data_IF_306300227371
#
_entry.id   IF_306300227371
#
_cell.length_a   1.000
_cell.length_b   1.000
_cell.length_c   1.000
_cell.angle_alpha   90.00
_cell.angle_beta   90.00
_cell.angle_gamma   90.00
#
_symmetry.space_group_name_H-M   'P 1'
#
loop_
_entity.id
_entity.type
_entity.pdbx_description
1 polymer ?
#
# COMPACT_ATOMS: atom_id res chain seq x y z
N UNK A 1 10.84 -17.18 21.82
CA UNK A 1 10.50 -17.48 23.36
C UNK A 1 11.88 -16.92 24.04
N UNK A 2 11.58 -15.80 25.24
CA UNK A 2 12.67 -15.43 25.75
C UNK A 2 13.47 -15.98 26.68
N UNK A 3 14.98 -16.06 26.28
CA UNK A 3 15.80 -16.67 27.53
C UNK A 3 15.76 -16.33 29.02
N UNK A 4 15.35 -17.23 29.28
CA UNK A 4 15.32 -17.49 31.07
C UNK A 4 16.22 -16.38 32.38
N UNK A 5 16.36 -15.50 32.34
CA UNK A 5 17.49 -14.67 33.10
C UNK A 5 18.47 -15.37 33.52
N UNK A 6 18.33 -16.84 34.11
CA UNK A 6 18.99 -18.17 35.16
C UNK A 6 19.96 -18.40 34.03
N UNK A 7 19.11 -18.72 32.69
CA UNK A 7 20.24 -19.57 31.74
C UNK A 7 21.07 -18.54 30.72
N UNK A 8 20.42 -17.61 30.79
CA UNK A 8 21.39 -16.38 29.86
C UNK A 8 22.88 -15.84 31.29
N UNK A 9 22.44 -16.26 32.71
CA UNK A 9 23.56 -15.44 33.32
C UNK A 9 24.74 -16.98 34.00
N UNK A 10 23.75 -18.68 33.11
CA UNK A 10 24.89 -19.55 33.45
C UNK A 10 25.64 -19.36 32.51
N UNK A 11 25.28 -19.15 30.76
CA UNK A 11 25.95 -19.24 29.87
C UNK A 11 26.94 -18.17 29.76
N UNK A 12 26.47 -16.58 30.18
CA UNK A 12 27.62 -16.24 30.18
C UNK A 12 28.66 -17.11 30.83
N UNK A 13 28.41 -17.12 32.55
CA UNK A 13 29.51 -17.12 33.57
C UNK A 13 30.30 -18.35 32.69
N UNK A 14 29.67 -19.23 32.23
CA UNK A 14 30.24 -20.60 31.47
C UNK A 14 31.15 -20.63 30.61
N UNK A 15 31.03 -20.03 29.38
CA UNK A 15 31.76 -18.86 28.91
C UNK A 15 32.72 -18.01 29.37
N UNK A 16 32.60 -17.33 30.10
CA UNK A 16 33.37 -16.85 30.86
C UNK A 16 34.67 -17.49 31.58
N UNK A 17 34.03 -18.60 32.03
CA UNK A 17 35.68 -19.25 32.61
C UNK A 17 36.10 -20.71 31.74
N UNK A 18 35.79 -20.29 30.29
CA UNK A 18 36.48 -20.67 28.66
C UNK A 18 36.16 -22.14 28.70
N UNK A 19 34.36 -22.01 29.40
CA UNK A 19 33.67 -23.78 28.95
C UNK A 19 33.26 -23.27 27.43
N UNK A 20 33.97 -24.85 26.20
CA UNK A 20 33.97 -24.63 25.21
C UNK A 20 31.78 -24.98 25.11
N UNK A 21 31.84 -24.55 23.79
CA UNK A 21 30.23 -24.33 23.68
C UNK A 21 29.24 -25.65 23.61
N UNK A 22 30.16 -26.66 23.42
CA UNK A 22 29.47 -27.82 22.76
C UNK A 22 29.39 -28.51 25.00
N UNK A 23 30.23 -28.43 25.35
CA UNK A 23 30.26 -29.00 26.92
C UNK A 23 29.28 -27.98 27.46
N UNK A 24 28.81 -26.31 27.38
CA UNK A 24 27.74 -25.92 27.97
C UNK A 24 26.53 -26.11 27.16
N UNK A 25 26.19 -26.70 25.80
CA UNK A 25 25.20 -27.38 25.46
C UNK A 25 24.92 -28.87 26.07
N UNK A 26 25.75 -29.46 26.31
CA UNK A 26 25.56 -30.66 26.92
C UNK A 26 25.15 -30.83 28.62
N UNK A 27 25.50 -29.84 29.24
CA UNK A 27 25.17 -29.42 30.68
C UNK A 27 23.97 -29.23 30.45
N UNK A 28 23.54 -28.19 30.09
CA UNK A 28 22.08 -28.22 29.82
C UNK A 28 20.85 -28.45 29.31
N UNK A 29 21.68 -29.95 28.40
CA UNK A 29 20.75 -30.60 28.13
C UNK A 29 20.80 -31.94 29.11
N UNK A 30 21.13 -32.23 29.77
CA UNK A 30 21.38 -33.26 30.77
C UNK A 30 20.57 -32.31 32.11
N UNK A 31 20.33 -30.82 32.56
CA UNK A 31 19.36 -30.61 33.23
C UNK A 31 18.14 -29.80 32.59
N UNK A 32 18.02 -31.01 31.52
CA UNK A 32 16.85 -30.53 31.21
C UNK A 32 15.88 -29.65 30.11
N UNK A 33 17.01 -28.46 29.55
CA UNK A 33 16.79 -27.36 29.29
C UNK A 33 16.38 -28.27 27.56
N UNK A 34 15.28 -27.07 27.02
CA UNK A 34 14.98 -27.49 25.57
C UNK A 34 16.28 -27.06 24.38
N UNK A 35 16.48 -28.66 23.46
CA UNK A 35 17.72 -27.52 22.53
C UNK A 35 17.39 -25.77 21.87
N UNK A 36 16.41 -25.77 21.69
CA UNK A 36 15.94 -24.32 21.02
C UNK A 36 16.10 -23.62 22.32
N UNK A 37 15.92 -22.88 23.51
CA UNK A 37 16.43 -22.37 24.47
C UNK A 37 18.12 -22.55 24.69
N UNK A 38 18.81 -23.66 24.98
CA UNK A 38 20.42 -23.83 24.55
C UNK A 38 20.61 -23.27 23.35
N UNK A 39 20.32 -23.43 22.11
CA UNK A 39 21.14 -22.83 21.30
C UNK A 39 20.84 -21.07 20.94
N UNK A 40 19.60 -20.72 21.46
CA UNK A 40 18.86 -19.28 21.76
C UNK A 40 20.10 -18.68 22.77
N UNK A 41 20.31 -18.99 23.65
CA UNK A 41 21.17 -18.60 24.77
C UNK A 41 22.95 -18.76 24.17
N UNK A 42 23.24 -19.43 23.73
CA UNK A 42 24.42 -19.28 23.49
C UNK A 42 24.81 -18.29 22.46
N UNK A 43 23.56 -18.72 21.15
CA UNK A 43 23.74 -17.59 20.07
C UNK A 43 23.42 -16.02 21.05
N UNK A 44 23.44 -15.97 21.77
CA UNK A 44 23.52 -14.26 22.38
C UNK A 44 24.64 -13.87 22.25
N UNK A 45 26.01 -14.83 22.03
CA UNK A 45 27.17 -14.26 22.09
C UNK A 45 28.09 -14.48 21.38
N UNK A 46 28.72 -13.75 20.91
CA UNK A 46 29.73 -13.77 19.20
C UNK A 46 30.83 -15.05 19.38
N UNK A 47 30.41 -15.55 18.60
CA UNK A 47 31.58 -16.69 18.37
C UNK A 47 33.65 -16.07 17.91
N UNK A 48 34.00 -15.09 18.92
CA UNK A 48 34.91 -14.52 18.66
C UNK A 48 35.80 -14.91 20.00
N UNK A 49 36.85 -14.75 19.98
CA UNK A 49 38.37 -14.78 20.30
C UNK A 49 38.80 -14.00 21.19
N UNK A 50 37.98 -13.70 22.39
CA UNK A 50 38.19 -12.53 23.26
C UNK A 50 38.08 -13.63 25.09
N UNK A 51 38.40 -12.72 25.55
CA UNK A 51 38.80 -13.62 27.15
C UNK A 51 37.72 -13.21 27.62
N UNK A 52 36.56 -12.20 27.13
CA UNK A 52 35.50 -12.16 28.63
C UNK A 52 34.06 -12.36 27.15
N UNK A 53 33.01 -12.98 27.72
CA UNK A 53 31.97 -13.60 26.20
C UNK A 53 31.31 -12.31 25.78
N UNK A 54 31.68 -11.71 24.57
CA UNK A 54 31.01 -10.75 23.68
C UNK A 54 29.53 -10.95 23.60
N UNK A 55 28.09 -10.13 23.84
CA UNK A 55 26.95 -9.99 23.89
C UNK A 55 26.68 -9.57 22.50
N UNK A 56 26.08 -10.42 21.44
CA UNK A 56 25.65 -10.32 20.26
C UNK A 56 24.34 -8.65 20.79
N UNK A 57 24.42 -7.75 19.43
CA UNK A 57 23.77 -7.00 19.86
C UNK A 57 22.04 -7.32 19.75
N UNK A 58 21.07 -7.19 20.81
CA UNK A 58 20.11 -7.57 20.79
C UNK A 58 18.99 -6.71 20.26
N UNK A 59 17.93 -6.79 19.13
CA UNK A 59 17.38 -5.64 18.69
C UNK A 59 16.34 -5.22 19.65
N UNK A 60 16.11 -4.23 19.99
CA UNK A 60 15.27 -3.49 21.19
C UNK A 60 14.23 -2.95 20.16
N UNK A 61 12.93 -2.93 20.54
CA UNK A 61 11.72 -2.94 19.95
C UNK A 61 11.82 -1.34 20.46
N UNK A 62 12.26 -0.79 19.26
CA UNK A 62 11.99 1.03 19.36
C UNK A 62 10.56 1.26 18.81
N UNK A 63 9.34 1.79 19.71
CA UNK A 63 8.70 2.38 19.48
C UNK A 63 8.59 3.41 18.08
N UNK A 64 9.36 4.49 17.85
CA UNK A 64 9.81 4.85 16.81
C UNK A 64 10.31 3.99 15.24
N UNK A 65 10.73 3.06 15.71
CA UNK A 65 10.87 2.03 14.49
C UNK A 65 9.62 1.05 13.82
N UNK A 66 8.75 0.69 14.94
CA UNK A 66 7.62 0.41 14.65
C UNK A 66 6.57 1.53 13.80
N UNK A 67 6.83 3.14 14.02
CA UNK A 67 6.04 3.87 13.67
C UNK A 67 6.62 4.45 12.43
N UNK A 68 7.74 4.29 12.05
CA UNK A 68 8.62 3.93 10.54
C UNK A 68 8.26 3.37 9.82
N UNK A 69 8.69 2.19 10.20
CA UNK A 69 7.48 0.73 9.32
C UNK A 69 6.37 0.40 9.25
N UNK A 70 5.55 1.15 10.27
CA UNK A 70 4.56 1.44 9.81
C UNK A 70 3.81 2.19 9.10
N UNK A 71 4.37 3.41 9.14
CA UNK A 71 3.83 4.47 7.98
C UNK A 71 4.62 4.30 6.55
N UNK A 72 5.93 3.58 6.38
CA UNK A 72 6.24 2.85 5.22
C UNK A 72 5.09 2.26 4.44
N UNK A 73 4.75 0.94 5.12
CA UNK A 73 3.88 0.14 4.84
C UNK A 73 2.26 0.51 4.48
N UNK A 74 1.67 1.40 5.38
CA UNK A 74 0.70 2.28 5.02
C UNK A 74 0.79 3.00 3.97
N UNK A 75 1.64 3.98 3.88
CA UNK A 75 1.77 4.56 2.41
C UNK A 75 1.91 3.62 1.12
N UNK A 76 3.41 2.74 1.51
CA UNK A 76 2.66 1.68 0.17
C UNK A 76 1.23 1.32 -0.10
N UNK A 77 0.83 0.85 0.96
CA UNK A 77 -0.50 0.10 0.41
C UNK A 77 -1.61 1.40 -0.23
N UNK A 78 -1.44 2.84 0.88
CA UNK A 78 -2.34 3.44 -0.11
C UNK A 78 -2.00 4.02 -1.43
N UNK A 79 -0.79 3.76 -1.86
CA UNK A 79 0.08 3.77 -3.18
C UNK A 79 -0.93 3.05 -3.94
N UNK A 80 -0.50 1.41 -4.12
CA UNK A 80 -0.95 1.01 -4.44
C UNK A 80 -2.25 0.39 -4.52
N UNK A 81 -3.35 1.26 -3.80
CA UNK A 81 -4.49 0.94 -3.76
C UNK A 81 -4.93 1.89 -5.07
N UNK A 82 -4.35 3.01 -4.40
CA UNK A 82 -4.78 4.55 -5.46
C UNK A 82 -4.56 4.15 -6.84
N UNK A 83 -3.46 3.78 -7.06
CA UNK A 83 -2.22 3.31 -8.12
C UNK A 83 -3.43 2.24 -9.26
N UNK A 84 -4.30 1.63 -8.36
CA UNK A 84 -5.29 0.23 -9.12
C UNK A 84 -6.43 1.07 -9.50
N UNK A 85 -6.70 1.81 -8.36
CA UNK A 85 -8.29 2.07 -8.59
C UNK A 85 -7.64 3.33 -9.59
N UNK A 86 -7.09 4.20 -9.80
CA UNK A 86 -6.95 5.07 -10.96
C UNK A 86 -6.76 4.18 -12.38
N UNK A 87 -5.89 3.37 -12.50
CA UNK A 87 -5.63 1.90 -13.59
C UNK A 87 -7.26 1.78 -14.17
N UNK A 88 -8.14 1.51 -12.87
CA UNK A 88 -8.90 0.60 -13.40
C UNK A 88 -10.26 2.17 -13.75
N UNK A 89 -10.00 2.78 -13.15
CA UNK A 89 -10.61 4.16 -13.66
C UNK A 89 -10.59 4.67 -15.29
N UNK A 90 -9.06 4.38 -15.30
CA UNK A 90 -8.47 4.60 -16.93
C UNK A 90 -8.90 3.66 -17.65
N UNK A 91 -9.10 2.59 -17.40
CA UNK A 91 -9.30 1.54 -18.21
C UNK A 91 -10.95 1.02 -18.59
N UNK A 92 -11.77 1.68 -17.91
CA UNK A 92 -13.14 2.13 -17.95
C UNK A 92 -13.55 3.28 -18.67
N UNK A 93 -12.71 3.85 -18.81
CA UNK A 93 -12.38 5.31 -19.54
C UNK A 93 -12.90 4.85 -21.43
N UNK A 94 -11.77 4.38 -21.63
CA UNK A 94 -10.97 3.54 -22.79
C UNK A 94 -11.88 2.37 -23.31
N UNK A 95 -12.05 1.33 -22.12
CA UNK A 95 -12.94 0.39 -22.85
C UNK A 95 -14.49 0.72 -21.79
N UNK A 96 -15.44 1.42 -22.64
CA UNK A 96 -16.72 1.42 -22.02
C UNK A 96 -17.63 0.40 -22.15
N UNK A 97 -18.41 0.10 -21.26
CA UNK A 97 -19.62 -0.73 -20.83
C UNK A 97 -20.90 -0.07 -21.54
N UNK A 98 -21.53 -0.70 -22.40
CA UNK A 98 -22.73 -0.28 -23.00
C UNK A 98 -23.80 -0.70 -22.54
N UNK A 99 -23.62 -1.35 -21.28
CA UNK A 99 -24.45 -1.54 -20.05
C UNK A 99 -24.57 -0.28 -18.88
N UNK A 100 -23.38 0.11 -18.63
CA UNK A 100 -23.01 0.94 -17.61
C UNK A 100 -23.30 2.16 -17.88
N UNK A 101 -23.88 3.21 -18.63
CA UNK A 101 -23.85 4.33 -18.73
C UNK A 101 -24.09 5.16 -17.86
N UNK A 102 -24.03 4.95 -16.58
CA UNK A 102 -24.51 5.89 -14.86
C UNK A 102 -23.09 5.81 -14.39
N UNK A 103 -22.16 4.88 -14.66
CA UNK A 103 -20.87 4.44 -13.63
C UNK A 103 -19.87 6.07 -14.74
N UNK A 104 -20.30 5.97 -15.91
CA UNK A 104 -19.39 7.07 -16.68
C UNK A 104 -19.25 8.65 -16.80
N UNK A 105 -20.38 8.51 -16.16
CA UNK A 105 -20.90 9.93 -15.76
C UNK A 105 -21.13 10.59 -14.62
N UNK A 106 -21.28 9.69 -13.52
CA UNK A 106 -21.18 10.08 -12.03
C UNK A 106 -20.33 9.71 -11.00
N UNK A 107 -19.23 8.86 -11.52
CA UNK A 107 -18.30 8.31 -10.50
C UNK A 107 -16.43 8.55 -10.97
N UNK A 108 -16.69 8.38 -12.06
CA UNK A 108 -15.45 8.61 -12.85
C UNK A 108 -14.45 9.62 -12.22
N UNK A 109 -15.12 11.23 -12.75
CA UNK A 109 -14.34 12.53 -12.24
C UNK A 109 -13.72 12.31 -11.01
N UNK A 110 -15.06 11.83 -9.77
CA UNK A 110 -13.92 12.34 -8.15
C UNK A 110 -13.59 10.68 -8.19
N UNK A 111 -13.74 10.27 -8.47
CA UNK A 111 -12.70 8.70 -7.98
C UNK A 111 -11.13 9.04 -8.49
N UNK A 112 -10.84 9.15 -9.76
CA UNK A 112 -9.51 9.68 -10.52
C UNK A 112 -9.46 10.80 -9.26
N UNK A 113 -10.01 11.73 -9.23
CA UNK A 113 -9.38 12.57 -8.49
C UNK A 113 -8.84 12.54 -7.06
N UNK A 114 -9.64 11.58 -6.38
CA UNK A 114 -9.32 11.06 -5.18
C UNK A 114 -8.33 10.82 -5.13
N UNK A 115 -8.35 9.14 -5.94
CA UNK A 115 -6.89 8.58 -6.62
C UNK A 115 -5.82 9.87 -6.35
N UNK A 116 -5.49 10.45 -7.40
CA UNK A 116 -4.69 11.64 -7.96
C UNK A 116 -4.34 12.11 -6.41
N UNK A 117 -5.30 12.70 -5.88
CA UNK A 117 -4.66 13.75 -4.49
C UNK A 117 -3.96 12.51 -3.92
N UNK A 118 -4.47 11.37 -3.54
CA UNK A 118 -3.76 10.29 -2.56
C UNK A 118 -2.51 10.20 -2.80
N UNK A 119 -2.24 9.95 -4.46
CA UNK A 119 -0.88 9.23 -4.89
C UNK A 119 0.20 10.34 -4.66
N UNK A 120 -0.11 12.04 -5.29
CA UNK A 120 0.57 12.53 -5.04
C UNK A 120 0.90 12.97 -3.84
N UNK A 121 0.68 12.45 -2.87
CA UNK A 121 0.71 12.61 -1.22
C UNK A 121 1.55 11.53 -0.63
N UNK A 122 1.03 10.36 -1.06
CA UNK A 122 1.11 9.04 -0.42
C UNK A 122 2.43 8.22 -0.93
N UNK A 123 2.84 8.48 -2.70
CA UNK A 123 3.82 8.37 -3.17
C UNK A 123 5.10 8.43 -3.02
N UNK A 124 5.51 9.51 -2.81
CA UNK A 124 6.44 10.34 -2.26
C UNK A 124 6.86 10.52 -0.87
N UNK A 125 6.10 10.21 -0.33
CA UNK A 125 6.33 9.73 1.39
C UNK A 125 6.68 8.61 1.51
N UNK A 126 6.05 7.36 0.66
CA UNK A 126 6.75 5.95 0.31
C UNK A 126 8.16 6.12 0.05
N UNK A 127 8.05 6.49 -0.97
CA UNK A 127 9.53 6.74 -2.04
C UNK A 127 10.15 7.17 -0.73
N UNK A 128 10.12 8.46 -0.23
CA UNK A 128 11.36 8.95 0.79
C UNK A 128 11.47 8.20 1.94
N UNK A 129 10.75 7.40 2.74
CA UNK A 129 10.60 6.50 3.96
C UNK A 129 11.49 5.46 3.28
N UNK A 130 11.19 4.77 1.98
CA UNK A 130 11.87 3.68 1.51
C UNK A 130 13.55 3.99 1.71
N UNK A 131 13.70 5.26 0.54
CA UNK A 131 15.14 5.59 0.72
C UNK A 131 15.78 5.75 1.67
N UNK A 132 14.97 6.31 2.92
CA UNK A 132 15.72 6.81 4.43
C UNK A 132 16.00 5.15 4.83
N UNK A 133 14.72 4.39 5.04
CA UNK A 133 15.11 3.36 5.94
C UNK A 133 16.06 2.39 5.40
N UNK A 134 15.88 2.38 3.76
CA UNK A 134 17.44 1.58 3.50
C UNK A 134 18.79 2.40 3.33
N UNK A 135 18.92 3.39 3.55
CA UNK A 135 19.88 4.26 3.39
C UNK A 135 20.39 3.96 5.38
N UNK A 136 19.91 3.80 6.19
CA UNK A 136 20.15 3.31 7.48
C UNK A 136 20.41 2.06 7.77
N UNK A 137 19.86 0.61 7.21
CA UNK A 137 20.06 -0.98 6.67
C UNK A 137 21.23 -0.99 6.11
N UNK A 138 21.56 0.27 5.62
CA UNK A 138 23.12 0.13 4.83
C UNK A 138 24.35 0.80 6.05
N UNK A 139 23.98 1.56 6.60
CA UNK A 139 24.64 1.82 7.89
C UNK A 139 25.23 0.90 8.78
N UNK A 140 23.91 0.46 9.61
CA UNK A 140 23.97 -0.38 10.47
C UNK A 140 22.93 -1.76 10.21
N UNK A 141 23.75 -3.18 10.12
CA UNK A 141 23.46 -4.31 9.92
C UNK A 141 21.98 -5.08 10.84
N UNK A 142 22.67 -4.12 11.97
CA UNK A 142 22.02 -4.56 13.52
C UNK A 142 20.16 -4.36 13.15
N UNK A 143 20.24 -3.38 12.36
CA UNK A 143 18.78 -2.54 12.31
C UNK A 143 18.24 -3.75 11.06
N UNK A 144 18.89 -4.39 10.47
CA UNK A 144 18.09 -5.90 9.97
C UNK A 144 17.22 -6.79 10.63
N UNK A 145 17.90 -7.02 11.72
CA UNK A 145 17.07 -8.11 13.36
C UNK A 145 16.00 -7.58 13.22
N UNK A 146 15.01 -6.22 13.24
CA UNK A 146 14.52 -6.14 13.99
C UNK A 146 13.35 -6.72 13.51
N UNK A 147 12.15 -7.43 14.61
CA UNK A 147 10.94 -7.79 14.80
C UNK A 147 10.14 -7.23 14.23
N UNK A 148 10.31 -5.78 14.03
CA UNK A 148 8.72 -5.19 13.87
C UNK A 148 9.11 -5.21 11.99
N UNK A 149 10.26 -4.68 11.67
CA UNK A 149 10.21 -4.91 9.98
C UNK A 149 9.77 -6.64 9.20
N UNK A 150 10.35 -7.41 10.16
CA UNK A 150 10.27 -9.21 9.34
C UNK A 150 8.58 -9.71 9.94
N UNK A 151 7.85 -8.66 10.78
CA UNK A 151 6.36 -9.41 10.80
C UNK A 151 5.88 -8.62 10.11
N UNK A 152 5.86 -7.37 9.77
CA UNK A 152 5.08 -6.17 8.82
C UNK A 152 5.56 -6.66 7.42
N UNK A 153 6.45 -7.28 7.63
CA UNK A 153 7.13 -8.12 5.82
C UNK A 153 6.53 -9.01 5.74
N UNK A 154 6.34 -10.14 6.39
CA UNK A 154 5.35 -11.18 6.10
C UNK A 154 4.06 -10.91 6.24
N UNK A 155 3.62 -10.11 6.91
CA UNK A 155 2.28 -9.58 6.63
C UNK A 155 1.75 -9.00 5.04
N UNK A 156 2.46 -7.87 5.23
CA UNK A 156 2.67 -8.01 3.49
C UNK A 156 2.70 -8.73 2.67
N UNK A 157 3.34 -9.70 2.88
CA UNK A 157 3.25 -10.71 1.87
C UNK A 157 1.86 -11.74 1.89
N UNK A 158 1.14 -11.86 3.04
CA UNK A 158 0.32 -12.54 3.25
C UNK A 158 -0.50 -11.87 2.83
N UNK A 159 -0.86 -10.65 3.03
CA UNK A 159 -1.73 -9.49 2.27
C UNK A 159 -2.00 -9.87 0.59
N UNK A 160 -0.56 -9.26 -0.05
CA UNK A 160 -0.80 -9.55 -1.36
C UNK A 160 -0.63 -11.10 -1.85
N UNK A 161 -0.45 -11.94 -1.61
CA UNK A 161 -0.89 -13.46 -1.64
C UNK A 161 -2.20 -13.35 -1.55
N UNK A 162 -3.43 -13.12 -0.60
CA UNK A 162 -4.20 -12.76 -0.34
C UNK A 162 -4.89 -12.51 -1.30
N UNK A 163 -4.63 -11.60 -2.23
CA UNK A 163 -5.23 -10.59 -3.32
C UNK A 163 -4.77 -11.49 -4.44
N UNK A 164 -3.76 -11.68 -4.08
CA UNK A 164 -3.37 -12.67 -5.84
C UNK A 164 -4.30 -13.80 -5.96
N UNK A 165 -4.56 -14.26 -4.39
CA UNK A 165 -5.41 -15.69 -4.66
C UNK A 165 -6.71 -15.36 -5.09
N UNK A 166 -7.54 -14.22 -4.82
CA UNK A 166 -8.40 -13.73 -4.72
C UNK A 166 -8.63 -13.12 -6.17
N UNK A 167 -7.67 -12.27 -6.51
CA UNK A 167 -7.69 -12.24 -8.54
C UNK A 167 -7.78 -13.02 -9.14
N UNK A 168 -7.12 -14.41 -9.09
CA UNK A 168 -6.90 -15.99 -9.55
C UNK A 168 -8.38 -16.03 -9.32
N UNK A 169 -9.26 -16.26 -8.43
CA UNK A 169 -10.53 -16.59 -8.03
C UNK A 169 -11.59 -16.02 -8.77
N UNK A 170 -11.49 -15.06 -9.01
CA UNK A 170 -12.40 -13.77 -9.74
C UNK A 170 -11.72 -13.86 -11.39
N UNK A 171 -10.40 -14.34 -11.59
CA UNK A 171 -10.46 -14.28 -13.10
C UNK A 171 -10.92 -15.90 -13.40
N UNK A 172 -11.07 -17.15 -12.50
CA UNK A 172 -11.48 -18.23 -13.16
C UNK A 172 -12.92 -18.43 -13.24
N UNK A 173 -13.57 -17.57 -12.14
CA UNK A 173 -15.14 -17.30 -11.97
C UNK A 173 -15.93 -16.52 -13.03
N UNK A 174 -15.16 -15.39 -13.40
CA UNK A 174 -15.46 -14.62 -14.73
C UNK A 174 -15.32 -15.78 -15.82
N UNK A 175 -14.24 -16.20 -16.10
CA UNK A 175 -13.90 -17.31 -17.54
C UNK A 175 -14.67 -18.15 -17.31
N UNK A 176 -15.37 -19.09 -16.00
CA UNK A 176 -16.41 -19.99 -16.41
C UNK A 176 -17.96 -19.81 -16.53
N UNK A 177 -17.65 -18.25 -16.16
CA UNK A 177 -19.61 -17.80 -16.10
C UNK A 177 -19.42 -17.55 -17.91
N UNK A 178 -18.17 -17.28 -18.67
CA UNK A 178 -18.15 -16.73 -20.98
C UNK A 178 -18.21 -15.34 -20.29
N UNK A 179 -18.12 -14.33 -19.20
CA UNK A 179 -18.15 -13.25 -18.94
C UNK A 179 -17.06 -12.31 -19.00
N UNK A 180 -15.57 -13.15 -19.18
CA UNK A 180 -14.09 -12.39 -19.37
C UNK A 180 -14.40 -11.37 -20.54
N UNK A 181 -14.30 -10.51 -20.34
CA UNK A 181 -14.23 -9.23 -21.18
C UNK A 181 -12.80 -8.67 -20.73
N UNK A 182 -12.25 -8.26 -22.04
CA UNK A 182 -11.25 -7.78 -22.30
C UNK A 182 -10.92 -6.48 -21.16
N UNK A 183 -12.07 -5.72 -20.58
CA UNK A 183 -11.92 -4.78 -19.66
C UNK A 183 -12.15 -5.27 -18.18
N UNK A 184 -11.80 -6.68 -17.88
CA UNK A 184 -12.17 -7.86 -16.96
C UNK A 184 -10.45 -7.93 -17.01
N UNK A 185 -9.97 -8.53 -18.38
CA UNK A 185 -8.70 -9.41 -17.98
C UNK A 185 -7.67 -7.79 -18.20
N UNK A 186 -7.77 -7.16 -17.90
CA UNK A 186 -6.26 -5.71 -18.10
C UNK A 186 -6.88 -5.35 -16.54
N UNK A 187 -8.49 -5.72 -15.38
CA UNK A 187 -8.25 -4.82 -14.32
C UNK A 187 -7.77 -6.10 -13.85
N UNK A 188 -7.55 -7.60 -14.06
CA UNK A 188 -7.29 -8.71 -13.18
C UNK A 188 -5.57 -8.75 -13.46
N UNK A 189 -4.93 -8.21 -14.69
CA UNK A 189 -3.52 -7.83 -15.17
C UNK A 189 -2.99 -6.86 -14.34
N UNK A 190 -3.67 -5.84 -14.11
CA UNK A 190 -3.37 -4.54 -12.78
C UNK A 190 -3.40 -5.00 -11.88
N UNK A 191 -3.66 -5.60 -11.10
CA UNK A 191 -4.23 -6.17 -9.79
C UNK A 191 -3.19 -7.06 -9.47
N UNK A 192 -2.96 -7.96 -10.57
CA UNK A 192 -1.61 -9.24 -10.21
C UNK A 192 -0.29 -8.50 -10.64
N UNK A 193 -0.17 -7.44 -11.30
CA UNK A 193 1.04 -6.82 -11.69
C UNK A 193 1.82 -5.93 -10.47
N UNK A 194 0.47 -5.31 -9.80
CA UNK A 194 0.89 -4.50 -8.18
C UNK A 194 1.49 -5.65 -7.08
N UNK A 195 0.34 -6.41 -7.14
CA UNK A 195 0.23 -7.83 -5.89
C UNK A 195 1.80 -8.51 -6.12
N UNK A 196 1.62 -8.93 -7.26
CA UNK A 196 2.83 -9.42 -8.05
C UNK A 196 4.50 -8.71 -7.68
N UNK A 197 4.55 -7.41 -7.96
CA UNK A 197 5.61 -7.11 -7.88
C UNK A 197 5.81 -6.59 -5.90
N UNK A 198 4.49 -6.25 -5.57
CA UNK A 198 4.99 -6.36 -3.92
C UNK A 198 5.13 -7.43 -3.45
N UNK A 199 4.91 -8.39 -3.77
CA UNK A 199 4.59 -9.86 -3.53
C UNK A 199 6.33 -10.37 -3.71
N UNK A 200 6.76 -10.16 -4.88
CA UNK A 200 8.24 -10.31 -5.43
C UNK A 200 9.15 -9.35 -4.63
N UNK A 201 8.91 -7.94 -4.39
CA UNK A 201 9.90 -7.08 -3.47
C UNK A 201 10.07 -8.52 -2.60
N UNK A 202 9.03 -8.20 -2.01
CA UNK A 202 9.73 -8.51 -0.43
C UNK A 202 10.04 -9.88 -0.07
N UNK A 203 9.10 -10.76 -0.76
CA UNK A 203 10.22 -11.86 -0.29
C UNK A 203 11.51 -12.24 -0.79
N UNK A 204 11.97 -11.21 -1.97
CA UNK A 204 13.47 -11.20 -2.50
C UNK A 204 14.24 -10.29 -1.17
N UNK A 205 13.54 -9.42 -0.67
CA UNK A 205 14.08 -9.05 0.12
C UNK A 205 14.15 -9.83 1.94
N UNK A 206 13.19 -10.45 1.69
CA UNK A 206 13.22 -11.74 3.09
C UNK A 206 14.32 -12.46 2.93
N UNK A 207 14.19 -13.72 1.61
CA UNK A 207 15.47 -14.19 1.38
C UNK A 207 16.96 -13.73 0.91
N UNK A 208 17.21 -12.18 0.87
CA UNK A 208 18.09 -11.64 1.16
C UNK A 208 19.28 -11.48 2.35
N UNK A 209 17.90 -11.09 3.17
CA UNK A 209 18.59 -10.92 4.79
C UNK A 209 18.76 -12.19 6.15
N UNK A 210 18.45 -13.52 4.85
CA UNK A 210 18.43 -14.91 5.38
C UNK A 210 19.88 -15.35 4.58
N UNK A 211 20.12 -14.81 3.40
CA UNK A 211 21.66 -15.23 2.81
C UNK A 211 22.56 -14.27 3.14
N UNK A 212 22.57 -13.57 3.24
CA UNK A 212 23.50 -12.11 3.93
C UNK A 212 24.18 -11.66 2.30
N UNK A 213 23.53 -11.55 1.61
CA UNK A 213 24.06 -11.18 0.32
C UNK A 213 23.28 -9.73 -0.07
N UNK A 214 24.31 -8.75 -0.02
CA UNK A 214 24.21 -7.02 -0.19
C UNK A 214 24.51 -7.18 -2.27
N UNK A 215 22.89 -6.68 -2.18
CA UNK A 215 22.11 -6.18 -3.57
C UNK A 215 21.14 -5.03 -3.43
N UNK A 216 21.85 -4.08 -3.57
CA UNK A 216 21.43 -2.59 -3.36
C UNK A 216 20.30 -2.41 -4.89
N UNK A 217 21.03 -3.33 -6.34
CA UNK A 217 19.99 -2.68 -7.08
C UNK A 217 18.84 -2.56 -7.77
N UNK A 218 18.04 -4.07 -6.93
CA UNK A 218 16.55 -4.70 -7.63
C UNK A 218 16.00 -3.23 -6.94
N UNK A 219 15.72 -2.90 -5.59
CA UNK A 219 14.95 -1.90 -4.63
C UNK A 219 14.64 -0.40 -5.38
N UNK A 220 15.96 -0.18 -6.30
CA UNK A 220 15.90 1.02 -6.73
C UNK A 220 15.22 0.80 -8.00
N UNK A 221 15.29 0.39 -9.04
CA UNK A 221 14.85 0.09 -10.15
C UNK A 221 13.59 -0.16 -10.20
N UNK A 222 12.87 -0.61 -8.74
CA UNK A 222 11.31 -0.99 -8.59
C UNK A 222 10.63 0.26 -8.17
N UNK A 223 11.23 0.73 -7.48
CA UNK A 223 11.01 2.15 -6.84
C UNK A 223 10.55 3.43 -7.95
N UNK A 224 11.85 3.30 -9.33
CA UNK A 224 11.91 4.02 -10.06
C UNK A 224 10.88 3.81 -10.94
N UNK A 225 10.33 2.49 -11.55
CA UNK A 225 9.40 1.76 -11.98
C UNK A 225 8.08 2.25 -11.82
N UNK A 226 7.72 2.11 -10.45
CA UNK A 226 6.59 2.45 -9.29
C UNK A 226 6.42 4.48 -9.99
N UNK A 227 7.53 4.91 -9.68
CA UNK A 227 7.18 6.48 -10.13
C UNK A 227 6.72 6.56 -10.90
N UNK A 228 7.75 5.83 -12.27
CA UNK A 228 6.94 6.21 -13.46
C UNK A 228 5.49 5.42 -13.55
N UNK A 229 4.98 4.52 -12.85
CA UNK A 229 3.84 4.20 -13.88
C UNK A 229 3.09 5.00 -13.04
N UNK A 230 3.31 5.66 -11.77
CA UNK A 230 2.77 6.51 -11.18
C UNK A 230 2.38 7.57 -11.72
N UNK A 231 3.60 8.32 -11.95
CA UNK A 231 3.51 9.48 -12.99
C UNK A 231 2.72 9.73 -14.29
N UNK A 232 3.13 8.69 -15.34
CA UNK A 232 2.20 8.10 -16.06
C UNK A 232 0.56 8.24 -15.86
N UNK A 233 0.53 7.42 -14.70
CA UNK A 233 -1.48 7.25 -14.23
C UNK A 233 -1.84 8.32 -14.18
N UNK A 234 -1.27 9.36 -13.27
CA UNK A 234 -1.68 10.77 -13.06
C UNK A 234 -1.84 11.34 -14.33
N UNK A 235 -0.72 11.56 -14.91
CA UNK A 235 -0.97 12.58 -16.35
C UNK A 235 -2.12 12.34 -17.29
N UNK A 236 -2.00 10.98 -17.56
CA UNK A 236 -3.31 10.13 -18.52
C UNK A 236 -4.52 10.38 -17.63
N UNK A 237 -4.87 10.35 -16.45
CA UNK A 237 -5.86 10.58 -15.55
C UNK A 237 -5.99 12.47 -15.57
N UNK A 238 -5.13 13.13 -15.86
CA UNK A 238 -5.47 14.48 -15.61
C UNK A 238 -5.76 15.01 -16.97
N UNK A 239 -5.24 14.04 -18.27
CA UNK A 239 -5.67 14.52 -19.60
C UNK A 239 -7.58 13.92 -20.17
N UNK A 240 -7.80 13.12 -19.50
CA UNK A 240 -9.01 12.36 -19.49
C UNK A 240 -9.90 13.27 -18.89
N UNK A 241 -9.70 13.87 -17.41
CA UNK A 241 -10.97 14.32 -16.83
C UNK A 241 -10.67 15.83 -17.17
N UNK A 242 -9.21 16.49 -17.92
CA UNK A 242 -9.45 18.03 -17.78
C UNK A 242 -8.65 18.39 -16.96
N UNK A 243 -8.11 19.83 -16.46
CA UNK A 243 -7.76 20.31 -15.65
C UNK A 243 -8.50 21.68 -15.02
N UNK A 244 -7.89 21.54 -13.89
CA UNK A 244 -8.58 21.88 -12.74
C UNK A 244 -9.56 23.59 -13.19
N UNK A 245 -9.38 24.21 -13.42
CA UNK A 245 -9.80 25.08 -14.11
C UNK A 245 -11.49 24.75 -15.21
N UNK A 246 -10.97 24.06 -16.06
CA UNK A 246 -11.80 23.10 -16.66
C UNK A 246 -13.04 22.77 -16.20
N UNK A 247 -12.47 22.08 -14.90
CA UNK A 247 -13.40 21.41 -13.80
C UNK A 247 -14.15 22.12 -13.60
N UNK A 248 -13.45 23.07 -12.99
CA UNK A 248 -14.75 24.33 -12.63
C UNK A 248 -15.76 24.96 -13.59
N UNK A 249 -15.26 25.46 -14.67
CA UNK A 249 -16.31 26.17 -15.95
C UNK A 249 -17.09 24.71 -16.04
N UNK A 250 -17.05 23.51 -16.39
CA UNK A 250 -17.59 22.80 -16.38
C UNK A 250 -19.26 22.53 -15.60
N UNK A 251 -18.62 22.57 -13.90
CA UNK A 251 -19.85 23.08 -12.88
C UNK A 251 -20.74 23.96 -12.70
N UNK A 252 -19.84 24.84 -13.34
CA UNK A 252 -20.76 26.30 -13.65
C UNK A 252 -21.48 26.32 -14.71
N UNK A 253 -21.41 25.31 -16.08
CA UNK A 253 -22.01 25.42 -17.12
C UNK A 253 -23.26 24.05 -16.35
N UNK A 254 -23.03 23.27 -15.89
CA UNK A 254 -24.03 21.94 -15.31
C UNK A 254 -25.36 22.90 -14.69
N UNK A 255 -24.01 23.67 -13.68
CA UNK A 255 -25.24 25.15 -12.88
C UNK A 255 -26.20 25.52 -13.45
N UNK A 256 -25.74 26.33 -14.82
CA UNK A 256 -26.26 27.22 -15.35
C UNK A 256 -27.59 26.81 -16.48
N UNK A 257 -27.20 24.96 -16.73
CA UNK A 257 -28.30 24.16 -17.46
C UNK A 257 -29.28 23.72 -16.22
N UNK A 258 -29.10 23.22 -15.09
CA UNK A 258 -30.27 23.17 -14.03
C UNK A 258 -30.81 24.54 -13.63
N UNK A 259 -29.96 25.22 -13.66
CA UNK A 259 -31.08 27.03 -13.02
C UNK A 259 -32.27 27.04 -14.55
N UNK A 260 -31.59 26.87 -16.02
CA UNK A 260 -32.37 27.22 -16.96
C UNK A 260 -33.53 25.85 -17.39
N UNK A 261 -33.53 24.62 -16.46
CA UNK A 261 -34.33 23.34 -16.62
C UNK A 261 -35.49 23.78 -15.37
N UNK A 262 -35.07 24.35 -14.55
CA UNK A 262 -35.87 24.76 -13.52
C UNK A 262 -36.51 26.17 -13.57
N UNK A 263 -35.88 27.33 -14.29
CA UNK A 263 -36.72 28.38 -14.82
C UNK A 263 -37.70 27.86 -16.01
N UNK A 264 -37.67 27.03 -16.65
CA UNK A 264 -38.71 26.54 -18.12
C UNK A 264 -39.75 25.52 -16.96
N UNK A 265 -39.43 25.12 -15.91
CA UNK A 265 -40.00 24.45 -15.07
C UNK A 265 -41.21 25.56 -14.50
N UNK A 266 -40.66 26.23 -14.25
CA UNK A 266 -41.18 27.31 -13.66
C UNK A 266 -41.82 28.47 -14.06
N UNK A 267 -41.96 29.04 -15.70
CA UNK A 267 -42.66 29.98 -17.01
C UNK A 267 -43.49 28.86 -17.04
N UNK A 268 -43.54 27.26 -17.66
CA UNK A 268 -44.45 26.42 -17.91
C UNK A 268 -45.86 26.61 -17.12
N UNK A 269 -45.44 26.17 -15.47
CA UNK A 269 -46.57 26.34 -14.50
C UNK A 269 -47.06 27.61 -14.35
N UNK A 270 -46.44 28.69 -14.36
CA UNK A 270 -47.10 29.82 -14.61
C UNK A 270 -48.59 30.24 -16.06
N UNK A 271 -47.63 29.93 -16.85
CA UNK A 271 -48.57 29.70 -17.72
C UNK A 271 -49.51 28.75 -18.09
N UNK A 272 -49.29 27.90 -17.57
CA UNK A 272 -50.55 26.54 -16.99
C UNK A 272 -51.15 27.01 -16.35
N UNK A 273 -51.34 28.19 -15.23
CA UNK A 273 -52.13 28.72 -13.93
C UNK A 273 -53.15 29.86 -14.60
N UNK A 274 -51.84 30.77 -15.01
CA UNK A 274 -52.25 32.34 -15.59
C UNK A 274 -53.21 32.45 -17.11
N UNK A 275 -52.81 31.46 -17.72
CA UNK A 275 -53.51 31.35 -19.36
C UNK A 275 -52.56 31.92 -20.30
N UNK A 276 -51.06 32.79 -19.80
CA UNK A 276 -50.56 33.72 -20.39
C UNK A 276 -48.89 33.60 -19.61
N UNK A 277 -48.07 34.23 -20.75
CA UNK A 277 -46.69 33.79 -20.41
C UNK A 277 -46.43 35.24 -18.71
N UNK A 278 -45.38 34.61 -18.26
CA UNK A 278 -45.04 36.28 -16.85
C UNK A 278 -44.49 37.14 -17.47
N UNK A 279 -44.87 38.15 -17.26
CA UNK A 279 -44.48 39.36 -17.55
C UNK A 279 -42.88 39.74 -17.46
N UNK A 280 -42.07 39.22 -16.04
CA UNK A 280 -40.91 39.33 -15.85
C UNK A 280 -40.03 38.44 -15.31
N UNK A 281 -39.19 37.68 -14.87
CA UNK A 281 -38.53 36.48 -14.37
C UNK A 281 -39.18 37.00 -12.48
N UNK A 282 -38.84 38.46 -12.26
CA UNK A 282 -38.92 38.61 -11.06
C UNK A 282 -40.92 37.98 -10.43
N UNK A 283 -41.36 38.01 -11.03
CA UNK A 283 -43.25 37.14 -11.16
C UNK A 283 -42.83 35.66 -11.00
N UNK A 284 -42.15 35.40 -11.23
CA UNK A 284 -41.39 33.40 -11.12
C UNK A 284 -41.07 33.43 -9.44
N UNK A 285 -40.23 34.82 -9.25
CA UNK A 285 -39.26 34.03 -7.95
C UNK A 285 -40.76 34.47 -6.50
N UNK A 286 -41.53 35.58 -6.42
CA UNK A 286 -42.14 35.73 -5.65
C UNK A 286 -43.28 34.74 -5.53
N UNK A 287 -43.43 33.59 -5.88
CA UNK A 287 -44.01 32.51 -5.27
C UNK A 287 -43.19 31.12 -4.72
N UNK A 288 -41.89 31.45 -5.14
CA UNK A 288 -41.40 29.91 -5.07
C UNK A 288 -40.30 30.15 -3.66
N UNK A 289 -40.72 31.33 -2.96
CA UNK A 289 -40.26 31.59 -1.90
C UNK A 289 -38.58 30.77 -1.36
N UNK A 290 -37.93 31.06 -2.71
CA UNK A 290 -36.71 31.26 -2.32
C UNK A 290 -35.56 32.24 -2.97
#
# INVERSE_FOLDING_TARGET
>A
MAVPQELERFVRDALAAGMPRPQVESVLAEAGWSPAQVRAALAEYADVDSPVPVPRPRPQLSAREAFEYLLLFATLYLSAWHLGSLLFDLVNHVLPDAADPAYRVVRLGPSMRWSIAALVVAFPLFAWLARRIGGDLARDPVRRLSPVRRWLTYLTLFIAAAVLIGDLVALVYNVLGGEASLRFLLKVLVVGAIAGAVFGYYLSDLRRDESGRDSRGIGRALVTAAAVAVLASVVAAIAVIGTPPAQRQARLDERRVDHLRQLEAAIDEYARREGRLAPALETLGDETGR
#
